data_IF_321914010745
#
_entry.id   IF_321914010745
#
_cell.length_a   1.000
_cell.length_b   1.000
_cell.length_c   1.000
_cell.angle_alpha   90.00
_cell.angle_beta   90.00
_cell.angle_gamma   90.00
#
_symmetry.space_group_name_H-M   'P 1'
#
loop_
_entity.id
_entity.type
_entity.pdbx_description
1 polymer ?
#
# COMPACT_ATOMS: atom_id res chain seq x y z
N UNK A 1 3.55 -7.02 -4.84
CA UNK A 1 1.80 -7.75 -5.03
C UNK A 1 1.21 -6.65 -5.38
N UNK A 2 0.13 -7.03 -6.36
CA UNK A 2 -0.65 -6.68 -7.04
C UNK A 2 -2.31 -7.19 -6.96
N UNK A 3 -3.43 -6.45 -6.83
CA UNK A 3 -4.52 -6.84 -6.38
C UNK A 3 -5.21 -5.82 -7.08
N UNK A 4 -6.60 -7.00 -7.59
CA UNK A 4 -7.99 -5.92 -8.27
C UNK A 4 -9.05 -6.27 -7.54
N UNK A 5 -9.75 -4.90 -7.59
CA UNK A 5 -10.96 -5.23 -7.10
C UNK A 5 -12.15 -5.55 -7.62
N UNK A 6 -13.02 -6.56 -7.57
CA UNK A 6 -14.11 -6.83 -8.20
C UNK A 6 -15.19 -6.14 -9.05
N UNK A 7 -15.07 -4.57 -8.43
CA UNK A 7 -16.05 -3.64 -8.99
C UNK A 7 -15.36 -2.60 -9.16
N UNK A 8 -13.75 -2.17 -9.57
CA UNK A 8 -13.15 -1.56 -10.47
C UNK A 8 -12.08 -1.97 -11.07
N UNK A 9 -11.88 -1.85 -12.18
CA UNK A 9 -10.78 -2.05 -13.16
C UNK A 9 -9.18 -1.45 -12.88
N UNK A 10 -9.29 -0.73 -11.77
CA UNK A 10 -7.82 -0.50 -11.30
C UNK A 10 -7.12 -1.52 -10.40
N UNK A 11 -5.61 -1.74 -10.80
CA UNK A 11 -4.46 -2.42 -10.51
C UNK A 11 -3.72 -1.20 -8.84
N UNK A 12 -3.85 -2.01 -7.94
CA UNK A 12 -3.69 -1.93 -6.82
C UNK A 12 -2.44 -2.22 -6.56
N UNK A 13 -1.43 -1.64 -6.04
CA UNK A 13 -0.24 -2.13 -5.55
C UNK A 13 -0.13 -1.96 -4.18
N UNK A 14 0.21 -3.26 -3.56
CA UNK A 14 -0.10 -3.86 -2.37
C UNK A 14 1.18 -3.34 -1.36
N UNK A 15 1.04 -2.82 -0.42
CA UNK A 15 2.27 -2.00 0.40
C UNK A 15 2.02 -2.86 1.58
N UNK A 16 1.21 -3.17 2.29
CA UNK A 16 1.27 -3.95 3.86
C UNK A 16 0.42 -5.34 3.31
N UNK A 17 0.74 -6.10 4.59
CA UNK A 17 -0.34 -6.97 4.91
C UNK A 17 -0.62 -7.07 6.55
N UNK A 18 -1.60 -7.40 6.90
CA UNK A 18 -1.91 -7.39 8.35
C UNK A 18 -2.85 -7.92 8.79
N UNK A 19 -3.18 -8.76 9.88
CA UNK A 19 -4.15 -9.59 10.18
C UNK A 19 -5.39 -9.26 11.31
N UNK A 20 -6.59 -8.70 11.66
CA UNK A 20 -7.39 -8.31 12.04
C UNK A 20 -8.67 -9.59 12.21
N UNK A 21 -9.14 -9.70 13.59
CA UNK A 21 -10.30 -9.95 13.89
C UNK A 21 -9.88 -11.63 12.74
N UNK A 22 -9.26 -12.51 12.88
CA UNK A 22 -8.96 -13.87 12.04
C UNK A 22 -9.32 -13.51 10.54
N UNK A 23 -9.08 -12.42 10.32
CA UNK A 23 -8.93 -12.11 8.82
C UNK A 23 -7.77 -11.90 7.86
N UNK A 24 -7.68 -11.86 6.84
CA UNK A 24 -6.36 -10.91 6.27
C UNK A 24 -6.67 -9.81 5.40
N UNK A 25 -5.81 -8.93 5.55
CA UNK A 25 -6.10 -7.47 5.12
C UNK A 25 -5.07 -7.09 4.70
N UNK A 26 -5.66 -6.03 3.13
CA UNK A 26 -3.87 -5.61 2.46
C UNK A 26 -4.40 -3.73 2.62
N UNK A 27 -3.23 -3.40 2.32
CA UNK A 27 -2.63 -1.72 2.56
C UNK A 27 -2.88 -1.78 0.91
N UNK A 28 -3.77 -1.49 0.68
CA UNK A 28 -3.12 -0.88 -1.20
C UNK A 28 -2.91 0.87 -1.72
N UNK A 29 -2.38 1.34 -2.59
CA UNK A 29 -2.17 2.08 -3.64
C UNK A 29 -2.90 1.69 -4.79
N UNK A 30 -3.15 2.89 -5.06
CA UNK A 30 -3.58 2.98 -6.51
C UNK A 30 -3.50 4.55 -6.93
N UNK A 31 -3.59 4.54 -8.49
CA UNK A 31 -3.08 5.89 -8.88
C UNK A 31 -4.71 6.55 -8.64
N UNK A 32 -4.21 8.00 -8.28
CA UNK A 32 -5.38 8.95 -8.30
C UNK A 32 -6.60 8.77 -7.13
N UNK A 33 -5.55 8.28 -6.01
CA UNK A 33 -6.14 7.97 -4.89
C UNK A 33 -4.90 8.67 -4.12
N UNK A 34 -5.46 9.29 -2.88
CA UNK A 34 -4.32 9.96 -2.32
C UNK A 34 -3.76 9.65 -0.56
N UNK A 35 -3.86 8.04 -0.87
CA UNK A 35 -3.43 7.41 0.81
C UNK A 35 -3.19 6.33 0.69
N UNK A 36 -3.31 5.05 1.31
CA UNK A 36 -3.68 3.98 1.26
C UNK A 36 -4.79 3.43 2.03
N UNK A 37 -5.32 2.43 0.67
CA UNK A 37 -6.76 1.55 1.49
C UNK A 37 -6.58 0.34 2.14
N UNK A 38 -7.24 0.16 2.70
CA UNK A 38 -7.93 -1.20 3.60
C UNK A 38 -8.33 -2.35 2.45
N UNK A 39 -7.94 -3.37 2.11
CA UNK A 39 -8.69 -4.15 1.06
C UNK A 39 -8.69 -5.51 2.38
N UNK A 40 -9.99 -6.24 2.22
CA UNK A 40 -10.01 -7.65 2.61
C UNK A 40 -9.43 -8.18 1.23
N UNK A 41 -8.97 -9.69 1.82
CA UNK A 41 -8.22 -10.46 0.89
C UNK A 41 -8.99 -11.13 0.24
N UNK A 42 -10.17 -11.50 1.04
CA UNK A 42 -11.54 -12.18 0.19
C UNK A 42 -11.88 -11.69 -0.39
N UNK A 43 -12.20 -10.35 -0.98
CA UNK A 43 -12.46 -9.55 -1.57
C UNK A 43 -12.15 -8.73 -2.84
N UNK A 44 -10.50 -9.51 -2.96
CA UNK A 44 -9.68 -8.99 -4.12
C UNK A 44 -9.41 -9.92 -4.86
N UNK A 45 -8.70 -10.10 -6.05
CA UNK A 45 -8.59 -10.73 -6.75
C UNK A 45 -6.75 -10.75 -6.69
N UNK A 46 -5.51 -11.71 -6.63
CA UNK A 46 -4.51 -11.41 -7.08
C UNK A 46 -3.82 -11.08 -8.09
N UNK A 47 -3.56 -10.11 -8.57
CA UNK A 47 -3.30 -10.48 -10.13
C UNK A 47 -1.34 -10.65 -10.23
N UNK A 48 -0.65 -10.48 -9.12
CA UNK A 48 0.45 -10.55 -8.91
C UNK A 48 1.14 -11.00 -7.49
N UNK A 49 1.07 -12.23 -7.06
CA UNK A 49 1.74 -12.33 -5.57
C UNK A 49 3.00 -12.04 -5.14
N UNK A 50 4.01 -11.28 -6.03
CA UNK A 50 5.13 -11.16 -5.26
C UNK A 50 5.36 -9.65 -4.62
N UNK A 51 5.60 -9.91 -3.69
CA UNK A 51 5.92 -8.21 -2.86
C UNK A 51 7.82 -7.86 -3.10
N UNK A 52 7.56 -6.87 -3.87
CA UNK A 52 8.89 -6.37 -3.98
C UNK A 52 9.42 -5.58 -2.77
N UNK A 53 10.41 -5.40 -2.88
CA UNK A 53 11.30 -4.28 -1.50
C UNK A 53 11.37 -4.48 -0.44
N UNK A 54 11.97 -3.65 0.70
CA UNK A 54 11.97 -3.97 1.89
C UNK A 54 10.80 -3.73 2.98
N UNK A 55 10.36 -5.42 3.46
CA UNK A 55 9.06 -5.43 4.55
C UNK A 55 9.77 -5.47 5.73
N UNK A 56 9.12 -5.09 6.91
CA UNK A 56 9.08 -5.34 8.24
C UNK A 56 8.46 -6.19 8.75
N UNK A 57 8.32 -6.37 10.13
CA UNK A 57 6.81 -6.99 10.84
C UNK A 57 7.37 -6.22 12.30
N UNK A 58 5.71 -5.34 11.49
CA UNK A 58 5.18 -4.34 12.74
C UNK A 58 3.81 -4.87 13.22
N UNK A 59 3.49 -4.81 14.33
CA UNK A 59 2.09 -4.92 15.02
C UNK A 59 0.89 -6.30 14.48
N UNK A 60 1.73 -6.94 14.51
CA UNK A 60 1.14 -8.33 13.79
C UNK A 60 0.76 -8.12 12.13
N UNK A 61 1.37 -7.58 11.13
CA UNK A 61 1.76 -7.16 9.61
C UNK A 61 2.77 -7.03 9.16
N UNK A 62 3.61 -7.32 8.02
CA UNK A 62 4.21 -7.10 7.41
C UNK A 62 3.96 -5.69 6.22
N UNK A 63 4.61 -4.62 7.11
CA UNK A 63 4.96 -3.06 6.25
C UNK A 63 5.99 -3.26 5.21
N UNK A 64 5.78 -2.95 3.92
CA UNK A 64 6.84 -1.78 3.43
C UNK A 64 7.43 -0.77 4.48
N UNK A 65 8.79 -1.17 4.47
CA UNK A 65 9.71 -0.72 5.36
C UNK A 65 9.45 1.18 5.70
N UNK A 66 9.35 1.86 4.99
CA UNK A 66 9.40 3.44 4.81
C UNK A 66 7.96 3.63 5.08
N UNK A 67 6.79 2.89 5.19
CA UNK A 67 6.04 3.43 6.22
C UNK A 67 6.05 3.40 7.31
N UNK A 68 6.75 2.36 8.07
CA UNK A 68 6.92 2.60 9.20
C UNK A 68 8.00 3.44 9.93
N UNK A 69 9.35 3.53 9.32
CA UNK A 69 10.11 3.92 9.80
C UNK A 69 10.50 5.18 9.43
N UNK A 70 9.38 6.22 8.70
CA UNK A 70 9.33 6.96 8.20
C UNK A 70 7.87 8.01 9.05
N UNK A 71 7.19 6.95 9.92
CA UNK A 71 6.05 7.24 10.64
C UNK A 71 4.87 7.87 9.52
N UNK A 72 4.62 7.16 8.26
CA UNK A 72 4.05 7.43 7.21
C UNK A 72 2.13 7.03 6.92
N UNK A 73 2.42 5.61 8.03
CA UNK A 73 1.57 4.78 7.58
C UNK A 73 -0.38 5.48 8.34
N UNK A 74 -0.33 6.02 9.63
CA UNK A 74 -1.13 6.48 9.79
C UNK A 74 -1.89 7.56 9.39
N UNK A 75 -1.10 8.94 8.72
CA UNK A 75 -1.36 10.03 7.88
C UNK A 75 -1.73 9.99 6.70
N UNK A 76 -1.06 8.46 6.05
CA UNK A 76 -1.57 7.81 4.97
C UNK A 76 -2.77 7.38 4.67
N UNK A 77 -3.03 6.91 5.95
CA UNK A 77 -4.75 6.54 6.33
C UNK A 77 -5.63 7.80 6.51
N UNK A 78 -5.28 8.72 7.10
CA UNK A 78 -5.86 9.67 7.42
C UNK A 78 -5.67 10.83 5.95
N UNK A 79 -5.58 10.22 4.94
CA UNK A 79 -5.03 11.82 3.89
C UNK A 79 -4.08 12.65 3.40
N UNK A 80 -3.53 12.48 4.76
CA UNK A 80 -2.40 13.52 4.85
C UNK A 80 -1.87 14.19 3.44
N UNK A 81 -1.81 15.37 3.16
CA UNK A 81 -1.05 15.53 2.01
C UNK A 81 0.58 15.38 1.66
N UNK A 82 1.04 16.03 3.09
CA UNK A 82 2.75 16.32 3.80
C UNK A 82 2.78 14.75 3.29
N UNK A 83 2.18 13.77 4.27
CA UNK A 83 2.63 12.40 4.03
C UNK A 83 2.79 12.03 2.94
N UNK A 84 1.58 11.95 2.31
CA UNK A 84 1.63 11.32 0.33
C UNK A 84 2.58 11.68 0.21
N UNK A 85 2.72 13.15 -0.48
CA UNK A 85 3.92 13.39 -1.10
C UNK A 85 5.04 12.80 -0.51
N UNK A 86 5.54 12.49 0.60
CA UNK A 86 6.75 12.23 1.02
C UNK A 86 6.55 10.91 1.04
N UNK A 87 5.58 10.26 0.42
CA UNK A 87 4.92 8.81 -0.23
C UNK A 87 5.40 8.84 -1.51
N UNK A 88 5.04 9.46 -2.17
CA UNK A 88 5.36 9.39 -3.68
C UNK A 88 6.82 9.76 -4.04
N UNK A 89 7.35 10.42 -3.12
CA UNK A 89 8.72 10.56 -2.99
C UNK A 89 10.04 9.70 -2.99
N UNK A 90 9.80 8.56 -2.12
CA UNK A 90 9.97 6.98 -1.82
C UNK A 90 9.93 6.53 -2.85
N UNK A 91 8.46 6.19 -3.09
CA UNK A 91 8.29 5.26 -4.60
C UNK A 91 9.01 5.87 -5.45
N UNK A 92 9.37 6.94 -6.29
CA UNK A 92 9.82 7.50 -7.57
C UNK A 92 11.52 7.03 -7.02
N UNK A 93 11.86 6.87 -5.99
CA UNK A 93 13.40 7.39 -5.90
C UNK A 93 13.70 5.82 -5.82
N UNK A 94 12.53 4.62 -5.59
CA UNK A 94 13.11 3.62 -5.57
C UNK A 94 12.47 3.16 -7.44
N UNK A 95 12.17 4.07 -8.28
CA UNK A 95 11.80 3.49 -9.16
C UNK A 95 10.20 2.46 -9.23
N UNK A 96 9.49 2.52 -7.98
CA UNK A 96 8.19 1.78 -8.26
C UNK A 96 7.04 2.47 -8.53
N UNK A 97 6.53 3.89 -8.96
CA UNK A 97 6.23 4.75 -9.98
C UNK A 97 6.65 5.24 -11.17
N UNK A 98 5.69 5.72 -12.02
CA UNK A 98 6.81 6.51 -13.04
C UNK A 98 7.17 8.68 -12.12
N UNK A 99 8.12 8.77 -12.51
CA UNK A 99 8.25 10.00 -12.39
C UNK A 99 7.35 11.19 -12.32
N UNK A 100 6.47 11.15 -13.28
CA UNK A 100 5.20 12.03 -13.68
C UNK A 100 4.25 11.43 -12.93
N UNK A 101 3.93 10.19 -12.09
CA UNK A 101 2.84 10.26 -10.93
C UNK A 101 2.38 11.06 -10.26
N UNK A 102 1.01 11.51 -10.45
CA UNK A 102 0.31 12.91 -9.77
C UNK A 102 -1.30 11.86 -9.92
#
# INVERSE_FOLDING_TARGET
MKIKNDRSEKIIDVYAVYWSGGETYFYGFSKGYNGLLAYKANNVKIIDPVMSGDFIFFEGGVFYKPLIEEKLLDDLLEYDEVAYKRFLEILKAEGRIDPDFY
#
